data_IF_480257912744
#
_entry.id   IF_480257912744
#
_cell.length_a   1.000
_cell.length_b   1.000
_cell.length_c   1.000
_cell.angle_alpha   90.00
_cell.angle_beta   90.00
_cell.angle_gamma   90.00
#
_symmetry.space_group_name_H-M   'P 1'
#
loop_
_entity.id
_entity.type
_entity.pdbx_description
1 polymer ?
#
# COMPACT_ATOMS: atom_id res chain seq x y z
N UNK A 1 9.93 -16.01 -3.07
CA UNK A 1 11.52 -15.17 -3.59
C UNK A 1 11.57 -13.79 -3.06
N UNK A 2 12.62 -13.72 -2.35
CA UNK A 2 13.23 -12.32 -1.72
C UNK A 2 13.92 -11.57 -3.56
N UNK A 3 13.31 -10.44 -3.66
CA UNK A 3 14.01 -9.99 -4.96
C UNK A 3 15.85 -9.85 -4.24
N UNK A 4 16.47 -10.02 -4.33
CA UNK A 4 17.76 -9.58 -3.88
C UNK A 4 17.83 -8.34 -4.01
N UNK A 5 17.99 -7.09 -3.30
CA UNK A 5 18.52 -6.06 -3.12
C UNK A 5 19.78 -5.63 -4.18
N UNK A 6 19.65 -5.10 -4.84
CA UNK A 6 21.03 -5.10 -5.75
C UNK A 6 22.18 -4.42 -5.02
N UNK A 7 23.33 -4.96 -5.84
CA UNK A 7 24.42 -4.07 -5.18
C UNK A 7 24.90 -2.93 -6.15
N UNK A 8 25.50 -1.96 -4.87
CA UNK A 8 26.31 -0.99 -5.76
C UNK A 8 27.86 -0.96 -4.87
N UNK A 9 28.82 -1.13 -5.71
CA UNK A 9 30.09 -0.29 -5.05
C UNK A 9 30.37 1.06 -5.62
N UNK A 10 30.46 2.15 -4.88
CA UNK A 10 30.95 3.18 -5.53
C UNK A 10 32.25 3.21 -5.23
N UNK A 11 32.92 3.72 -6.38
CA UNK A 11 34.98 3.65 -6.44
C UNK A 11 35.17 5.21 -6.31
N UNK A 12 36.03 5.36 -5.13
CA UNK A 12 36.16 6.84 -4.17
C UNK A 12 38.13 6.38 -4.10
N UNK A 13 38.58 7.84 -3.86
CA UNK A 13 39.63 7.84 -3.05
C UNK A 13 39.70 7.79 -1.88
N UNK A 14 40.70 7.23 -0.72
CA UNK A 14 41.04 6.99 0.99
C UNK A 14 40.14 8.48 1.30
N UNK A 15 40.36 9.73 0.82
CA UNK A 15 40.06 11.32 1.29
C UNK A 15 38.90 11.24 1.12
N UNK A 16 38.23 10.40 -0.05
CA UNK A 16 36.71 11.14 0.21
C UNK A 16 36.26 10.14 1.03
N UNK A 17 36.34 9.26 1.55
CA UNK A 17 35.93 8.17 2.81
C UNK A 17 34.45 8.54 3.22
N UNK A 18 34.62 9.64 3.78
CA UNK A 18 33.58 10.14 4.56
C UNK A 18 32.31 10.61 3.86
N UNK A 19 32.82 11.44 2.55
CA UNK A 19 31.30 12.18 1.60
C UNK A 19 30.93 10.55 1.06
N UNK A 20 31.68 9.27 0.75
CA UNK A 20 31.15 8.25 0.04
C UNK A 20 30.07 7.51 1.16
N UNK A 21 30.56 7.07 2.47
CA UNK A 21 29.96 6.80 3.69
C UNK A 21 28.52 7.42 3.74
N UNK A 22 28.84 8.66 3.91
CA UNK A 22 27.33 9.41 3.47
C UNK A 22 26.40 9.25 2.17
N UNK A 23 26.82 9.35 1.33
CA UNK A 23 26.36 8.98 0.04
C UNK A 23 25.80 7.50 0.23
N UNK A 24 26.91 6.42 0.46
CA UNK A 24 26.21 4.74 0.67
C UNK A 24 24.63 4.76 2.44
N UNK A 25 25.07 5.62 3.01
CA UNK A 25 24.12 5.75 4.61
C UNK A 25 23.14 6.21 3.97
N UNK A 26 22.65 7.29 3.03
CA UNK A 26 21.67 7.75 2.13
C UNK A 26 21.02 6.77 1.74
N UNK A 27 21.54 5.85 0.88
CA UNK A 27 20.99 5.08 -0.38
C UNK A 27 20.72 3.90 0.53
N UNK A 28 21.33 3.72 1.63
CA UNK A 28 21.29 2.02 2.62
C UNK A 28 19.98 2.49 3.29
N UNK A 29 19.62 3.52 3.76
CA UNK A 29 18.55 4.07 4.67
C UNK A 29 17.48 3.82 3.59
N UNK A 30 17.62 4.06 1.93
CA UNK A 30 16.49 4.38 1.21
C UNK A 30 15.83 2.84 0.85
N UNK A 31 17.04 1.82 1.38
CA UNK A 31 16.50 0.06 1.29
C UNK A 31 16.48 -0.01 -0.30
N UNK A 32 16.87 0.47 -1.27
CA UNK A 32 16.83 0.19 -2.65
C UNK A 32 17.78 -0.39 -3.01
N UNK A 33 19.28 -0.38 -2.12
CA UNK A 33 20.43 -0.88 -2.56
C UNK A 33 21.16 -1.18 -1.25
N UNK A 34 22.31 -2.40 -1.65
CA UNK A 34 23.19 -2.54 -0.64
C UNK A 34 24.40 -2.36 -0.97
N UNK A 35 25.09 -1.19 -0.41
CA UNK A 35 26.21 -0.82 -0.55
C UNK A 35 27.73 -1.45 -0.27
N UNK A 36 28.16 -1.49 -0.98
CA UNK A 36 29.59 -2.22 -0.75
C UNK A 36 30.69 -1.06 -0.22
N UNK A 37 30.87 -0.28 0.58
CA UNK A 37 31.63 0.73 0.35
C UNK A 37 33.06 0.27 0.55
N UNK A 38 33.43 -0.55 1.35
CA UNK A 38 34.92 -1.02 1.33
C UNK A 38 35.52 -1.26 0.62
N UNK A 39 34.72 -2.42 -0.43
CA UNK A 39 35.18 -2.83 -1.75
C UNK A 39 35.25 -1.67 -2.77
N UNK A 40 35.00 -0.60 -2.88
CA UNK A 40 35.25 0.66 -3.99
C UNK A 40 36.30 1.49 -2.90
N UNK A 41 36.94 1.31 -2.02
CA UNK A 41 37.76 2.24 -1.65
C UNK A 41 39.08 2.30 -2.55
N UNK A 42 40.15 2.88 -3.15
CA UNK A 42 40.98 2.88 -4.17
C UNK A 42 42.32 2.48 -3.47
N UNK A 43 43.02 1.63 -3.46
CA UNK A 43 44.21 1.35 -2.52
C UNK A 43 45.21 2.69 -3.08
N UNK A 44 46.30 2.49 -2.52
CA UNK A 44 47.80 3.43 -2.95
C UNK A 44 48.32 2.76 -4.12
N UNK A 45 48.13 3.59 -5.36
CA UNK A 45 49.02 3.79 -6.50
C UNK A 45 47.96 3.22 -7.47
N UNK A 46 46.79 2.39 -7.03
CA UNK A 46 45.50 2.03 -7.91
C UNK A 46 45.03 3.44 -8.44
N UNK A 47 44.15 3.55 -9.72
CA UNK A 47 43.54 4.29 -10.00
C UNK A 47 41.79 3.82 -10.12
N UNK A 48 40.74 5.40 -10.70
CA UNK A 48 39.46 4.97 -10.70
C UNK A 48 39.29 3.93 -11.78
N UNK A 49 39.85 3.84 -13.29
CA UNK A 49 39.80 2.89 -14.00
C UNK A 49 39.97 1.57 -13.61
N UNK A 50 40.98 0.79 -13.28
CA UNK A 50 41.09 -0.08 -12.63
C UNK A 50 40.66 -0.56 -11.08
N UNK A 51 39.88 0.45 -10.08
CA UNK A 51 38.87 0.46 -9.38
C UNK A 51 38.00 -0.34 -9.84
N UNK A 52 37.24 0.70 -11.03
CA UNK A 52 35.94 0.21 -11.78
C UNK A 52 36.05 -1.17 -12.18
N UNK A 53 37.11 -1.31 -13.00
CA UNK A 53 36.94 -3.03 -13.55
C UNK A 53 36.84 -3.89 -11.93
N UNK A 54 37.46 -4.27 -11.12
CA UNK A 54 37.48 -4.92 -9.61
C UNK A 54 35.88 -4.86 -9.38
N UNK A 55 35.33 -3.46 -9.14
CA UNK A 55 33.52 -3.34 -9.03
C UNK A 55 32.58 -3.52 -9.82
N UNK A 56 32.89 -4.49 -11.08
CA UNK A 56 31.99 -4.89 -11.94
C UNK A 56 31.29 -6.53 -11.58
N UNK A 57 31.93 -6.90 -10.61
CA UNK A 57 30.98 -8.04 -9.93
C UNK A 57 29.87 -7.59 -9.10
N UNK A 58 29.69 -6.34 -8.58
CA UNK A 58 27.94 -5.64 -8.83
C UNK A 58 27.37 -5.05 -9.58
N UNK A 59 26.10 -4.71 -9.56
CA UNK A 59 25.02 -4.88 -10.02
C UNK A 59 25.09 -3.26 -10.83
N UNK A 60 25.71 -2.13 -9.81
CA UNK A 60 25.54 -0.84 -10.25
C UNK A 60 27.62 -0.72 -9.68
N UNK A 61 27.84 0.22 -10.41
CA UNK A 61 29.22 0.80 -9.88
C UNK A 61 29.16 2.35 -10.17
N UNK A 62 29.32 3.31 -8.54
CA UNK A 62 29.41 4.70 -8.95
C UNK A 62 30.39 5.61 -9.09
N UNK A 63 30.81 5.89 -9.83
CA UNK A 63 32.25 6.51 -10.12
C UNK A 63 32.33 7.51 -9.57
N UNK A 64 32.96 8.42 -8.22
CA UNK A 64 33.41 9.68 -7.70
C UNK A 64 33.87 10.10 -7.67
N UNK A 65 33.77 11.08 -8.91
CA UNK A 65 35.17 12.13 -9.41
C UNK A 65 35.19 13.65 -7.93
N UNK A 66 36.19 13.11 -7.77
CA UNK A 66 37.12 14.40 -6.86
C UNK A 66 38.50 14.86 -7.28
N UNK A 67 39.20 16.07 -6.42
CA UNK A 67 40.81 15.78 -6.87
C UNK A 67 41.43 15.14 -6.54
N UNK A 68 40.78 14.15 -5.86
CA UNK A 68 41.58 13.11 -4.90
C UNK A 68 41.66 11.84 -5.66
N UNK A 69 40.82 11.77 -6.80
CA UNK A 69 40.69 10.44 -7.55
C UNK A 69 41.07 10.44 -8.90
N UNK A 70 40.37 12.03 -9.45
CA UNK A 70 41.14 12.17 -10.88
C UNK A 70 42.06 12.37 -11.44
N UNK A 71 43.54 11.78 -11.59
CA UNK A 71 44.61 11.41 -12.19
C UNK A 71 44.75 13.13 -12.69
N UNK A 72 46.10 13.82 -13.29
CA UNK A 72 45.90 15.02 -13.68
C UNK A 72 47.55 14.18 -14.50
N UNK A 73 47.45 14.46 -15.81
CA UNK A 73 46.69 14.24 -16.71
C UNK A 73 46.04 12.88 -16.83
N UNK A 74 44.96 12.81 -17.15
CA UNK A 74 43.94 11.72 -17.53
C UNK A 74 44.26 11.13 -19.07
N UNK A 75 44.68 10.17 -19.36
CA UNK A 75 44.71 9.68 -20.98
C UNK A 75 43.47 8.70 -21.22
N UNK A 76 42.99 9.24 -22.82
CA UNK A 76 41.45 8.33 -23.00
C UNK A 76 42.22 7.07 -22.67
N UNK A 77 43.12 6.67 -23.35
CA UNK A 77 43.53 5.04 -23.42
C UNK A 77 43.43 4.91 -22.30
N UNK A 78 43.50 5.28 -21.04
CA UNK A 78 43.68 4.59 -19.60
C UNK A 78 42.35 4.43 -19.01
N UNK A 79 41.32 4.80 -19.19
CA UNK A 79 39.86 4.94 -18.87
C UNK A 79 38.83 4.43 -19.54
N UNK A 80 38.95 4.90 -21.14
CA UNK A 80 37.84 4.53 -22.17
C UNK A 80 37.39 2.87 -22.06
N UNK A 81 38.31 2.01 -22.11
CA UNK A 81 38.06 0.64 -21.94
C UNK A 81 37.32 0.22 -20.70
N UNK A 82 37.67 1.15 -19.44
CA UNK A 82 37.37 0.44 -18.20
C UNK A 82 36.07 0.79 -17.81
N UNK A 83 35.94 2.24 -18.16
CA UNK A 83 34.52 3.07 -17.73
C UNK A 83 33.29 3.26 -18.79
N UNK A 84 33.84 3.11 -19.76
CA UNK A 84 32.98 2.96 -21.16
C UNK A 84 32.26 1.91 -22.18
N UNK A 85 33.64 1.38 -22.61
CA UNK A 85 33.66 0.00 -23.47
C UNK A 85 33.10 -1.66 -23.13
N UNK A 86 33.81 -1.68 -22.03
CA UNK A 86 33.86 -3.10 -21.25
C UNK A 86 32.38 -2.95 -20.35
N UNK A 87 31.62 -2.18 -20.13
CA UNK A 87 30.69 -2.17 -19.31
C UNK A 87 29.31 -2.16 -20.16
N UNK A 88 29.82 -1.41 -21.06
CA UNK A 88 28.30 -1.25 -22.09
C UNK A 88 28.36 -3.04 -22.63
N UNK A 89 29.49 -3.56 -23.25
CA UNK A 89 29.92 -4.78 -23.56
C UNK A 89 28.64 -6.24 -22.67
N UNK A 90 29.21 -5.68 -21.14
CA UNK A 90 28.88 -6.56 -20.66
C UNK A 90 27.38 -6.39 -19.38
N UNK A 91 26.94 -5.05 -19.47
CA UNK A 91 25.78 -4.88 -19.12
C UNK A 91 25.72 -4.32 -18.33
N UNK A 92 26.90 -3.82 -17.58
CA UNK A 92 27.04 -3.24 -15.79
C UNK A 92 26.64 -1.93 -16.04
N UNK A 93 25.95 -1.06 -15.11
CA UNK A 93 25.57 -0.42 -14.91
C UNK A 93 26.34 0.92 -14.06
N UNK A 94 26.88 1.83 -14.60
CA UNK A 94 28.22 3.14 -14.25
C UNK A 94 26.90 4.31 -14.21
N UNK A 95 26.99 4.73 -12.79
CA UNK A 95 26.65 5.71 -12.65
C UNK A 95 28.31 6.55 -12.24
N UNK A 96 27.91 7.87 -12.83
CA UNK A 96 28.99 9.17 -12.94
C UNK A 96 28.51 10.11 -12.09
N UNK A 97 29.17 10.26 -10.84
CA UNK A 97 29.11 11.51 -9.51
C UNK A 97 29.94 12.58 -9.53
N UNK A 98 29.58 13.49 -9.35
CA UNK A 98 30.91 14.19 -9.03
C UNK A 98 30.74 14.73 -7.25
N UNK A 99 31.73 14.83 -6.71
CA UNK A 99 31.51 15.17 -5.37
C UNK A 99 32.21 16.61 -4.67
N UNK A 100 32.69 17.07 -5.55
CA UNK A 100 34.17 18.65 -5.47
C UNK A 100 33.74 19.41 -6.57
N UNK A 101 34.60 20.29 -6.81
CA UNK A 101 34.66 20.89 -7.54
C UNK A 101 35.19 20.74 -9.31
N UNK A 102 35.56 19.30 -8.89
CA UNK A 102 36.51 18.93 -10.32
C UNK A 102 35.89 19.18 -11.48
N UNK A 103 36.70 18.61 -12.69
CA UNK A 103 36.18 19.02 -14.17
C UNK A 103 37.02 17.57 -14.46
N UNK A 104 36.05 16.50 -14.61
CA UNK A 104 36.06 15.58 -15.55
C UNK A 104 35.99 15.50 -16.99
N UNK A 105 36.78 14.22 -17.77
CA UNK A 105 36.53 14.52 -19.29
C UNK A 105 35.43 14.75 -19.79
N UNK A 106 35.39 15.54 -21.02
CA UNK A 106 33.41 15.68 -21.28
C UNK A 106 32.83 14.25 -21.29
N UNK A 107 33.54 13.32 -21.96
CA UNK A 107 32.92 11.77 -22.39
C UNK A 107 32.55 11.33 -20.84
N UNK A 108 32.79 11.48 -20.05
CA UNK A 108 32.45 11.05 -18.26
C UNK A 108 31.92 12.03 -18.04
N UNK A 109 30.87 13.27 -18.28
CA UNK A 109 30.06 13.88 -18.10
C UNK A 109 29.39 13.56 -17.01
N UNK A 110 29.27 13.90 -15.81
CA UNK A 110 28.93 13.70 -14.25
C UNK A 110 26.94 13.70 -14.82
N UNK A 111 26.27 12.62 -14.34
CA UNK A 111 25.05 12.17 -14.32
C UNK A 111 24.82 12.79 -12.67
N UNK A 112 25.59 12.99 -12.46
CA UNK A 112 25.02 13.40 -10.60
C UNK A 112 25.83 14.39 -10.23
N UNK A 113 25.54 15.49 -9.21
CA UNK A 113 26.29 16.53 -8.56
C UNK A 113 25.82 16.32 -6.97
N UNK A 114 26.77 15.63 -6.54
CA UNK A 114 26.93 15.34 -5.16
C UNK A 114 27.96 16.34 -4.13
N UNK A 115 28.38 16.88 -4.87
CA UNK A 115 28.72 18.39 -3.79
C UNK A 115 28.16 18.66 -2.71
N UNK A 116 28.30 18.29 -2.05
CA UNK A 116 27.93 19.10 -0.14
C UNK A 116 26.71 18.83 -0.33
N UNK A 117 26.76 17.32 -0.82
CA UNK A 117 25.32 16.12 -0.57
C UNK A 117 23.80 17.12 -0.41
N UNK A 118 23.98 18.16 -1.49
CA UNK A 118 22.39 18.55 -2.50
C UNK A 118 21.54 17.76 -2.31
N UNK A 119 20.45 18.15 -1.51
CA UNK A 119 19.03 16.38 -1.85
C UNK A 119 18.72 16.11 -3.32
N UNK A 120 19.04 17.50 -4.20
CA UNK A 120 18.16 17.13 -5.24
C UNK A 120 19.36 16.18 -6.18
N UNK A 121 20.74 16.23 -6.10
CA UNK A 121 21.55 15.28 -6.57
C UNK A 121 21.49 13.53 -5.89
N UNK A 122 21.37 13.78 -4.54
CA UNK A 122 21.00 12.35 -3.75
C UNK A 122 19.68 11.81 -4.26
N UNK A 123 18.99 12.24 -5.25
CA UNK A 123 17.24 11.71 -5.18
C UNK A 123 17.55 11.48 -6.67
N UNK A 124 18.16 12.01 -7.14
CA UNK A 124 18.35 12.48 -8.53
C UNK A 124 19.47 10.37 -9.42
N UNK A 125 20.10 10.38 -8.16
CA UNK A 125 20.54 9.41 -8.19
C UNK A 125 20.17 8.20 -7.52
N UNK A 126 19.50 8.03 -6.45
CA UNK A 126 18.13 7.15 -5.73
C UNK A 126 17.53 6.56 -7.12
N UNK A 127 16.79 7.72 -7.63
CA UNK A 127 15.93 6.96 -8.92
C UNK A 127 16.73 6.62 -9.87
N UNK A 128 17.52 7.39 -10.36
CA UNK A 128 18.55 6.23 -11.48
C UNK A 128 18.88 4.99 -10.59
N UNK A 129 19.24 4.76 -9.52
CA UNK A 129 19.80 3.36 -9.10
C UNK A 129 18.14 2.67 -9.15
N UNK A 130 16.94 3.00 -8.90
CA UNK A 130 15.17 2.41 -8.61
C UNK A 130 15.28 1.75 -10.44
N UNK A 131 15.09 2.59 -11.40
CA UNK A 131 14.71 2.24 -12.47
C UNK A 131 13.04 2.49 -12.58
N UNK A 132 12.27 2.37 -11.53
CA UNK A 132 10.90 2.21 -11.60
C UNK A 132 9.94 3.52 -10.89
N UNK A 133 8.75 3.89 -11.19
CA UNK A 133 8.06 4.92 -10.84
C UNK A 133 6.50 4.35 -10.49
N UNK A 134 6.61 4.79 -9.61
CA UNK A 134 5.06 4.43 -9.35
C UNK A 134 3.95 4.85 -10.32
N UNK A 135 2.80 4.29 -10.69
CA UNK A 135 1.61 4.24 -11.75
C UNK A 135 0.75 5.16 -11.45
N UNK A 136 0.52 5.24 -9.96
CA UNK A 136 -0.57 6.28 -9.21
C UNK A 136 -0.30 7.53 -9.79
N UNK A 137 -1.41 8.66 -10.55
CA UNK A 137 -1.10 9.88 -10.40
C UNK A 137 -2.11 10.25 -9.61
N UNK A 138 -2.16 11.65 -9.13
CA UNK A 138 -2.71 12.15 -7.95
C UNK A 138 -3.48 13.08 -9.35
N UNK A 139 -4.88 13.49 -8.69
CA UNK A 139 -5.75 14.02 -9.40
C UNK A 139 -5.51 15.08 -9.56
N UNK A 140 -5.63 15.44 -11.42
CA UNK A 140 -5.27 16.64 -11.44
C UNK A 140 -6.01 17.96 -11.32
N UNK A 141 -5.65 18.78 -9.66
CA UNK A 141 -6.09 20.09 -9.75
C UNK A 141 -6.12 20.20 -8.08
N UNK A 142 -4.70 20.98 -8.12
CA UNK A 142 -5.15 22.61 -6.74
C UNK A 142 -3.48 22.88 -6.63
N UNK A 143 -3.17 24.19 -7.50
CA UNK A 143 -1.92 24.11 -7.42
C UNK A 143 -1.21 24.62 -5.79
N UNK A 144 -0.48 23.62 -5.09
CA UNK A 144 0.05 24.02 -3.80
C UNK A 144 0.66 25.62 -4.46
N UNK A 145 -0.07 26.34 -3.97
CA UNK A 145 0.15 27.69 -3.45
C UNK A 145 1.46 28.41 -2.21
N UNK A 146 1.60 27.68 -0.87
CA UNK A 146 2.29 27.41 -0.40
C UNK A 146 3.79 27.22 -0.18
N UNK A 147 4.54 27.38 0.49
CA UNK A 147 5.88 27.06 0.86
C UNK A 147 6.74 25.70 0.48
N UNK A 148 7.84 26.32 -0.74
CA UNK A 148 8.32 24.42 -1.23
C UNK A 148 9.04 24.33 0.16
N UNK A 149 9.49 24.83 1.19
CA UNK A 149 9.86 24.29 2.19
C UNK A 149 9.13 22.88 3.00
N UNK A 150 7.93 23.24 2.80
CA UNK A 150 7.25 22.12 3.35
C UNK A 150 7.05 20.83 2.66
N UNK A 151 7.21 21.25 0.98
CA UNK A 151 7.16 19.77 0.20
C UNK A 151 8.80 19.37 0.75
N UNK A 152 10.01 20.09 0.53
CA UNK A 152 11.09 19.32 1.15
C UNK A 152 11.33 18.73 2.57
N UNK A 153 10.30 19.30 3.36
CA UNK A 153 10.06 18.73 4.42
C UNK A 153 9.53 16.82 4.69
N UNK A 154 8.39 17.41 3.87
CA UNK A 154 7.69 16.28 3.73
C UNK A 154 9.09 14.72 2.57
N UNK A 155 9.48 15.65 1.64
CA UNK A 155 10.44 14.91 0.99
C UNK A 155 11.45 14.28 2.11
N UNK A 156 12.18 14.86 3.34
CA UNK A 156 13.13 13.99 4.06
C UNK A 156 12.79 13.34 4.77
N UNK A 157 11.37 13.52 5.14
CA UNK A 157 10.71 12.39 6.12
C UNK A 157 10.33 11.36 5.53
N UNK A 158 10.13 10.97 4.12
CA UNK A 158 9.06 9.84 3.73
C UNK A 158 9.57 9.43 2.46
N UNK A 159 10.26 10.27 1.68
CA UNK A 159 10.73 9.74 0.28
C UNK A 159 12.37 9.55 0.70
N UNK A 160 13.20 9.84 1.15
CA UNK A 160 14.58 10.02 1.37
C UNK A 160 14.34 8.89 2.91
N UNK A 161 13.41 8.51 3.76
CA UNK A 161 13.72 7.52 4.72
C UNK A 161 11.98 6.95 4.84
N UNK A 162 11.88 5.82 5.02
CA UNK A 162 10.73 5.09 5.38
C UNK A 162 9.97 6.58 6.50
N UNK A 163 8.86 6.50 6.68
CA UNK A 163 8.01 7.64 7.94
C UNK A 163 6.92 7.82 7.83
N UNK A 164 6.20 8.30 8.66
CA UNK A 164 5.06 8.52 8.74
C UNK A 164 4.60 9.98 9.38
N UNK A 165 3.93 10.70 8.57
CA UNK A 165 3.58 12.41 8.48
C UNK A 165 2.02 12.31 8.20
N UNK A 166 1.78 13.38 8.99
CA UNK A 166 0.69 14.66 8.36
C UNK A 166 0.72 15.66 7.74
N UNK A 167 0.04 15.54 6.60
CA UNK A 167 0.21 16.93 5.51
C UNK A 167 -0.86 18.23 5.68
N UNK A 168 -0.51 19.54 6.19
CA UNK A 168 -1.07 19.90 6.40
C UNK A 168 -2.03 21.00 5.35
N UNK A 169 -2.50 20.30 4.39
CA UNK A 169 -3.39 20.00 3.14
C UNK A 169 -3.42 19.23 2.61
N UNK A 170 -4.56 18.77 1.90
CA UNK A 170 -4.96 17.95 0.79
C UNK A 170 -3.64 18.14 -1.06
N UNK A 171 -4.03 19.21 -0.56
CA UNK A 171 -3.09 19.95 -1.87
C UNK A 171 -1.80 19.70 -1.59
N UNK A 172 -0.90 19.83 -0.65
CA UNK A 172 0.27 19.41 -0.46
C UNK A 172 0.65 18.14 -0.35
N UNK A 173 -0.27 17.27 -0.29
CA UNK A 173 -0.08 15.77 -0.01
C UNK A 173 -0.13 15.12 -1.75
N UNK A 174 -1.03 16.05 -2.46
CA UNK A 174 -0.47 15.72 -3.92
C UNK A 174 -0.05 16.24 -4.50
N UNK A 175 0.46 17.32 -4.23
CA UNK A 175 2.13 18.30 -5.08
C UNK A 175 3.84 17.21 -4.16
N UNK A 176 3.28 17.08 -3.00
CA UNK A 176 4.27 15.97 -2.70
C UNK A 176 3.91 14.17 -3.07
N UNK A 177 3.15 13.65 -3.45
CA UNK A 177 2.93 12.73 -4.90
C UNK A 177 3.52 12.72 -5.53
N UNK A 178 2.89 14.22 -6.51
CA UNK A 178 3.46 14.34 -7.67
C UNK A 178 4.97 15.06 -8.05
N UNK A 179 5.69 15.16 -7.17
CA UNK A 179 6.96 15.47 -7.17
C UNK A 179 7.63 14.35 -6.32
N UNK A 180 7.73 13.37 -6.12
CA UNK A 180 8.29 12.25 -5.22
C UNK A 180 8.09 10.90 -5.56
N UNK A 181 6.78 10.53 -6.57
CA UNK A 181 6.39 9.28 -6.68
C UNK A 181 7.43 8.41 -7.07
N UNK A 182 8.45 9.15 -7.89
CA UNK A 182 9.38 8.10 -8.59
C UNK A 182 10.03 7.43 -7.51
N UNK A 183 10.48 8.41 -6.27
CA UNK A 183 10.90 7.43 -5.23
C UNK A 183 10.22 6.60 -4.38
N UNK A 184 8.96 5.85 -5.25
CA UNK A 184 8.12 4.81 -4.27
C UNK A 184 8.07 3.77 -5.29
N UNK A 185 7.97 2.68 -5.35
CA UNK A 185 7.47 1.32 -5.87
C UNK A 185 5.99 1.47 -6.37
N UNK A 186 5.12 2.06 -6.04
CA UNK A 186 4.18 2.26 -5.67
C UNK A 186 3.30 3.17 -4.65
N UNK A 187 2.07 3.93 -5.12
CA UNK A 187 1.47 4.98 -4.50
C UNK A 187 -0.07 3.93 -4.36
N UNK A 188 0.01 3.93 -2.88
CA UNK A 188 -1.83 3.66 -2.91
C UNK A 188 -2.42 4.72 -1.98
N UNK A 189 -3.31 4.98 -2.67
CA UNK A 189 -4.31 5.58 -1.59
C UNK A 189 -5.84 4.98 -1.26
N UNK A 190 -6.07 5.64 0.48
CA UNK A 190 -7.11 4.60 0.68
C UNK A 190 -7.75 5.99 0.99
N UNK A 191 -8.82 6.10 0.55
CA UNK A 191 -9.90 7.51 1.17
C UNK A 191 -10.56 6.48 2.55
N UNK A 192 -9.93 7.05 4.04
CA UNK A 192 -10.57 6.66 5.20
C UNK A 192 -11.85 6.65 6.35
N UNK A 193 -12.31 8.20 5.34
CA UNK A 193 -13.42 8.64 6.22
C UNK A 193 -14.84 7.59 5.92
N UNK A 194 -15.11 7.11 7.07
CA UNK A 194 -16.35 5.74 7.48
C UNK A 194 -15.60 4.95 6.70
N UNK A 195 -14.81 4.08 6.74
CA UNK A 195 -14.64 3.08 6.49
C UNK A 195 -13.83 2.24 7.65
N UNK A 196 -14.39 1.05 7.51
CA UNK A 196 -13.98 0.25 8.94
C UNK A 196 -12.49 -0.30 8.80
N UNK A 197 -11.95 -0.98 9.58
CA UNK A 197 -10.69 -1.81 9.16
C UNK A 197 -10.67 -2.81 7.80
N UNK A 198 -11.32 -3.50 8.10
CA UNK A 198 -11.75 -4.72 6.63
C UNK A 198 -12.04 -4.24 5.87
N UNK A 199 -12.71 -2.76 5.80
CA UNK A 199 -12.71 -2.63 3.97
C UNK A 199 -11.59 -1.65 3.89
N UNK A 200 -10.90 -1.23 4.79
CA UNK A 200 -9.60 -0.46 4.25
C UNK A 200 -8.33 -1.20 3.75
N UNK A 201 -8.16 -2.77 4.49
CA UNK A 201 -7.84 -3.77 4.26
C UNK A 201 -7.89 -4.24 2.91
N UNK A 202 -9.28 -4.94 2.75
CA UNK A 202 -9.59 -4.98 1.70
C UNK A 202 -9.60 -4.46 0.23
N UNK A 203 -9.37 -3.11 0.22
CA UNK A 203 -9.41 -2.06 -0.59
C UNK A 203 -7.61 -2.10 -1.07
N UNK A 204 -7.07 -1.91 0.05
CA UNK A 204 -5.55 -1.70 -0.28
C UNK A 204 -5.15 -3.97 -0.53
N UNK A 205 -5.42 -4.32 -0.42
CA UNK A 205 -5.34 -5.63 -0.49
C UNK A 205 -5.64 -6.37 -2.18
N UNK A 206 -6.85 -5.40 -2.69
CA UNK A 206 -7.25 -5.59 -4.50
C UNK A 206 -6.36 -4.83 -5.08
N UNK A 207 -5.82 -3.37 -4.16
CA UNK A 207 -5.15 -2.42 -4.97
C UNK A 207 -3.76 -3.30 -5.11
N UNK A 208 -3.15 -4.04 -4.20
CA UNK A 208 -1.92 -5.06 -4.48
C UNK A 208 -2.08 -6.28 -5.15
N UNK A 209 -3.48 -6.53 -5.44
CA UNK A 209 -3.76 -7.82 -6.14
C UNK A 209 -3.62 -8.71 -5.41
N UNK A 210 -3.90 -9.05 -4.23
CA UNK A 210 -3.82 -10.27 -3.19
C UNK A 210 -5.19 -10.22 -3.07
N UNK A 211 -5.32 -11.57 -2.47
CA UNK A 211 -6.55 -12.28 -1.70
C UNK A 211 -6.63 -12.40 -0.64
N UNK A 212 -8.09 -11.50 0.26
CA UNK A 212 -7.04 -11.54 2.02
C UNK A 212 -8.79 -12.27 2.33
N UNK A 213 -8.29 -13.89 1.97
CA UNK A 213 -9.28 -14.65 1.78
C UNK A 213 -9.26 -15.17 4.28
N UNK A 214 -8.27 -14.72 4.86
CA UNK A 214 -8.54 -15.17 5.82
C UNK A 214 -9.24 -14.39 7.36
N UNK A 215 -9.21 -14.51 8.38
CA UNK A 215 -9.84 -13.05 9.23
C UNK A 215 -8.86 -11.50 9.03
N UNK A 216 -9.45 -10.65 9.75
CA UNK A 216 -8.90 -9.41 9.52
C UNK A 216 -7.75 -9.36 10.10
N UNK A 217 -7.49 -9.67 11.45
CA UNK A 217 -5.89 -9.50 12.22
C UNK A 217 -5.19 -10.25 11.27
N UNK A 218 -4.78 -11.42 10.43
CA UNK A 218 -4.09 -12.36 9.76
C UNK A 218 -4.21 -11.61 8.68
N UNK A 219 -4.82 -10.75 7.68
CA UNK A 219 -4.78 -10.65 6.51
C UNK A 219 -4.08 -9.32 6.71
N UNK A 220 -4.25 -7.77 7.98
CA UNK A 220 -3.63 -6.91 8.18
C UNK A 220 -1.83 -7.51 8.18
N UNK A 221 -1.89 -8.52 9.14
CA UNK A 221 -0.59 -8.71 9.50
C UNK A 221 0.27 -9.45 8.01
N UNK A 222 0.00 -9.99 7.51
CA UNK A 222 -0.06 -10.55 5.87
C UNK A 222 0.09 -9.28 4.99
N UNK A 223 -0.62 -8.47 4.90
CA UNK A 223 -0.23 -7.26 4.30
C UNK A 223 0.82 -6.58 5.37
N UNK A 224 1.18 -6.18 6.44
CA UNK A 224 2.27 -5.77 6.79
C UNK A 224 3.53 -6.57 6.83
N UNK A 225 3.81 -7.57 6.85
CA UNK A 225 4.92 -8.57 6.04
C UNK A 225 4.80 -8.35 4.00
N UNK A 226 4.14 -8.26 4.08
CA UNK A 226 4.03 -8.12 2.48
C UNK A 226 4.85 -6.87 1.91
N UNK A 227 4.18 -5.61 2.57
CA UNK A 227 4.54 -4.16 2.77
C UNK A 227 5.88 -3.81 3.45
N UNK A 228 6.40 -4.59 3.97
CA UNK A 228 8.01 -4.10 4.80
C UNK A 228 8.84 -4.31 4.45
N UNK A 229 9.35 -4.99 3.63
CA UNK A 229 10.38 -4.82 2.03
C UNK A 229 10.21 -4.39 0.87
N UNK A 230 9.34 -3.25 1.08
CA UNK A 230 8.43 -2.93 -0.50
C UNK A 230 8.43 -1.42 0.11
N UNK A 231 9.03 -0.67 -0.97
CA UNK A 231 8.99 1.18 -1.36
C UNK A 231 7.85 1.64 -1.28
N UNK A 232 6.82 1.15 -0.67
CA UNK A 232 5.27 2.01 -0.96
C UNK A 232 4.62 3.09 -0.14
N UNK A 233 4.44 4.08 -1.37
CA UNK A 233 3.71 5.46 -0.21
C UNK A 233 2.15 5.20 -0.09
N UNK A 234 2.03 4.61 1.66
CA UNK A 234 0.38 4.92 1.49
C UNK A 234 -0.26 6.05 2.08
N UNK A 235 -1.00 6.56 1.01
CA UNK A 235 -1.89 8.42 1.10
C UNK A 235 -3.13 7.61 2.11
N UNK A 236 -3.82 7.95 3.01
CA UNK A 236 -4.53 7.88 3.76
C UNK A 236 -5.43 9.36 4.13
N UNK A 237 -6.39 9.50 3.14
CA UNK A 237 -6.90 10.28 2.92
C UNK A 237 -8.76 10.65 3.29
N UNK A 238 -8.63 11.76 3.80
CA UNK A 238 -9.94 12.40 5.04
C UNK A 238 -9.23 11.47 6.32
N UNK A 239 -10.07 12.21 7.42
CA UNK A 239 -10.53 11.64 8.90
C UNK A 239 -9.92 10.39 9.27
N UNK A 240 -8.86 10.48 9.32
CA UNK A 240 -8.09 9.37 10.01
C UNK A 240 -8.79 8.87 11.19
N UNK A 241 -9.11 7.56 11.22
CA UNK A 241 -9.86 6.72 12.34
C UNK A 241 -8.54 6.01 12.54
N UNK A 242 -8.91 5.69 14.12
CA UNK A 242 -8.40 4.17 14.80
C UNK A 242 -7.84 2.87 14.29
N UNK A 243 -8.79 2.83 13.05
CA UNK A 243 -8.77 1.80 12.11
C UNK A 243 -7.80 2.22 11.11
N UNK A 244 -8.25 3.20 10.48
CA UNK A 244 -7.24 3.57 9.22
C UNK A 244 -5.61 3.46 9.86
N UNK A 245 -5.26 3.90 11.38
CA UNK A 245 -4.15 4.06 12.34
C UNK A 245 -3.34 2.32 12.06
N UNK A 246 -4.15 0.97 12.00
CA UNK A 246 -3.85 0.08 11.86
C UNK A 246 -2.96 -0.45 11.16
N UNK A 247 -3.50 0.29 9.62
CA UNK A 247 -2.54 0.25 8.10
C UNK A 247 -1.10 1.40 8.02
N UNK A 248 -0.58 2.17 9.01
CA UNK A 248 0.38 2.77 9.84
C UNK A 248 1.37 1.38 9.41
N UNK A 249 2.24 0.85 8.23
CA UNK A 249 3.32 0.04 8.86
C UNK A 249 4.42 0.12 8.87
N UNK A 250 4.85 -0.15 9.38
CA UNK A 250 7.05 0.02 9.71
C UNK A 250 8.05 -0.64 8.80
N UNK A 251 9.10 -0.84 8.50
CA UNK A 251 9.87 -1.29 7.84
C UNK A 251 10.10 -0.11 6.73
N UNK A 252 10.16 -0.16 5.12
CA UNK A 252 10.64 0.10 4.17
C UNK A 252 9.17 0.90 3.96
N UNK A 253 8.09 1.00 3.86
CA UNK A 253 6.77 2.07 3.98
C UNK A 253 6.80 2.97 4.35
N UNK A 254 6.29 4.42 3.52
CA UNK A 254 6.23 5.57 4.06
C UNK A 254 4.67 5.57 4.16
N UNK A 255 3.94 6.64 5.48
CA UNK A 255 2.26 6.90 5.27
C UNK A 255 2.88 8.47 5.02
N UNK A 256 1.37 8.81 4.58
CA UNK A 256 1.43 10.33 4.48
C UNK A 256 -0.21 10.06 4.79
N UNK A 257 -0.31 11.08 5.71
CA UNK A 257 -1.95 11.53 6.20
C UNK A 257 -2.31 12.45 6.12
N UNK A 258 -3.85 12.87 5.53
CA UNK A 258 -4.52 13.76 5.01
C UNK A 258 -5.76 13.93 6.28
N UNK A 259 -5.34 15.06 7.21
CA UNK A 259 -6.88 15.12 8.10
C UNK A 259 -8.17 15.91 7.28
N UNK A 260 -7.63 16.73 6.12
CA UNK A 260 -8.90 17.34 5.34
C UNK A 260 -10.56 16.34 5.49
N UNK A 261 -11.46 17.31 5.48
CA UNK A 261 -12.37 16.48 5.10
C UNK A 261 -12.14 16.14 3.31
N UNK A 262 -12.67 14.81 3.23
CA UNK A 262 -12.50 14.04 1.75
C UNK A 262 -13.54 14.87 0.65
N UNK A 263 -12.72 14.71 0.05
CA UNK A 263 -12.99 15.22 -1.30
C UNK A 263 -14.02 14.36 -2.55
N UNK A 264 -14.61 15.01 -3.17
CA UNK A 264 -16.10 14.15 -3.87
C UNK A 264 -15.09 12.29 -4.44
N UNK A 265 -16.47 11.79 -3.24
CA UNK A 265 -15.83 10.37 -2.66
C UNK A 265 -15.51 9.42 -4.26
N UNK A 266 -14.46 8.71 -4.33
CA UNK A 266 -14.45 8.05 -5.42
C UNK A 266 -15.39 6.58 -5.80
N UNK A 267 -16.20 6.93 -6.53
CA UNK A 267 -17.55 6.36 -7.35
C UNK A 267 -17.36 4.81 -6.86
N UNK A 268 -16.96 3.80 -5.86
CA UNK A 268 -16.35 2.47 -5.49
C UNK A 268 -18.00 1.70 -4.80
N UNK A 269 -18.52 0.70 -6.24
CA UNK A 269 -20.18 0.26 -5.51
C UNK A 269 -19.83 -0.43 -4.28
N UNK A 270 -18.49 -1.03 -3.91
CA UNK A 270 -18.88 -1.49 -2.41
C UNK A 270 -18.80 -0.58 -1.18
N UNK A 271 -18.33 0.52 -1.35
CA UNK A 271 -18.40 1.28 -0.55
C UNK A 271 -19.42 1.92 -0.54
N UNK A 272 -20.52 2.22 -1.76
CA UNK A 272 -22.00 2.42 -1.96
C UNK A 272 -22.77 1.27 -1.04
N UNK A 273 -22.43 -0.09 -0.91
CA UNK A 273 -23.03 -0.93 0.14
C UNK A 273 -22.45 -0.62 1.28
N UNK A 274 -21.43 -0.20 2.04
CA UNK A 274 -20.93 -0.25 3.21
C UNK A 274 -21.72 0.80 3.66
N UNK A 275 -22.04 1.88 2.94
CA UNK A 275 -22.58 3.02 3.46
C UNK A 275 -24.36 2.88 3.67
N UNK A 276 -24.86 2.11 2.87
CA UNK A 276 -26.17 2.06 2.82
C UNK A 276 -26.51 0.93 3.83
N UNK A 277 -25.70 0.03 4.20
CA UNK A 277 -25.92 -1.27 5.52
C UNK A 277 -25.74 -0.21 6.68
N UNK A 278 -24.72 0.33 6.75
CA UNK A 278 -23.88 0.94 8.25
C UNK A 278 -25.13 1.98 8.50
N UNK A 279 -25.51 2.88 7.81
CA UNK A 279 -26.28 4.04 8.17
C UNK A 279 -27.43 4.04 7.26
N UNK A 280 -28.43 2.89 7.22
CA UNK A 280 -29.49 3.22 6.63
C UNK A 280 -30.53 4.28 6.64
N UNK A 281 -30.95 4.88 5.49
CA UNK A 281 -31.62 5.82 5.51
C UNK A 281 -32.92 5.42 6.04
N UNK A 282 -33.64 6.47 7.13
CA UNK A 282 -35.15 6.10 7.62
C UNK A 282 -36.21 5.69 6.58
N UNK A 283 -36.23 5.96 5.42
CA UNK A 283 -36.65 5.85 4.40
C UNK A 283 -36.50 5.01 3.29
N UNK A 284 -35.17 4.31 3.41
CA UNK A 284 -34.35 2.99 2.69
C UNK A 284 -35.68 1.67 2.03
N UNK A 285 -35.69 1.42 1.27
CA UNK A 285 -36.35 1.12 0.27
C UNK A 285 -35.63 -0.31 0.91
N UNK A 286 -36.14 -1.23 1.83
CA UNK A 286 -35.89 -2.55 2.35
C UNK A 286 -35.53 -3.40 0.84
N UNK A 287 -35.75 -3.61 -0.12
CA UNK A 287 -35.53 -4.49 -0.94
C UNK A 287 -34.44 -4.00 -1.99
N UNK A 288 -33.99 -2.51 -1.76
CA UNK A 288 -32.84 -1.84 -2.39
C UNK A 288 -31.62 -2.10 -1.08
N UNK A 289 -31.97 -2.36 0.09
CA UNK A 289 -30.90 -2.67 0.85
C UNK A 289 -30.43 -4.02 0.43
N UNK A 290 -31.79 -5.08 0.60
CA UNK A 290 -31.18 -6.05 0.17
C UNK A 290 -30.53 -6.94 -1.05
N UNK A 291 -31.09 -5.90 -1.91
CA UNK A 291 -30.11 -5.74 -3.16
C UNK A 291 -28.80 -5.15 -3.25
N UNK A 292 -28.34 -3.93 -2.34
CA UNK A 292 -27.01 -4.00 -2.27
C UNK A 292 -26.51 -4.89 -1.10
N UNK A 293 -26.58 -5.69 -0.66
CA UNK A 293 -26.16 -6.42 0.70
C UNK A 293 -25.64 -7.92 -0.40
N UNK A 294 -26.66 -8.05 -0.92
CA UNK A 294 -25.99 -9.24 -2.14
C UNK A 294 -25.15 -8.69 -3.38
N UNK A 295 -25.25 -7.68 -3.61
CA UNK A 295 -24.16 -6.93 -4.18
C UNK A 295 -22.82 -6.75 -3.83
N UNK A 296 -22.63 -6.53 -2.57
CA UNK A 296 -21.55 -6.46 -1.65
C UNK A 296 -21.32 -7.96 -1.42
N UNK A 297 -21.42 -8.63 -1.16
CA UNK A 297 -21.20 -10.02 -1.18
C UNK A 297 -20.92 -10.52 -2.32
N UNK A 298 -21.12 -10.55 -3.26
CA UNK A 298 -20.61 -10.58 -4.42
C UNK A 298 -19.35 -10.22 -4.98
N UNK A 299 -18.98 -9.10 -4.65
CA UNK A 299 -17.90 -8.50 -4.79
C UNK A 299 -16.99 -8.64 -3.87
N UNK A 300 -17.19 -8.82 -2.33
CA UNK A 300 -15.97 -8.78 -1.98
C UNK A 300 -15.64 -10.39 -2.16
N UNK A 301 -16.36 -11.26 -2.74
CA UNK A 301 -16.34 -12.94 -2.78
C UNK A 301 -15.65 -13.05 -4.40
N UNK A 302 -15.75 -12.27 -5.12
CA UNK A 302 -14.95 -12.07 -6.63
C UNK A 302 -13.41 -11.46 -6.13
N UNK A 303 -13.12 -10.37 -5.53
CA UNK A 303 -12.27 -9.70 -5.37
C UNK A 303 -11.31 -10.43 -4.09
N UNK A 304 -11.95 -11.82 -3.61
CA UNK A 304 -11.26 -12.38 -2.13
C UNK A 304 -11.20 -11.53 -0.86
N UNK A 305 -12.33 -10.63 -0.52
CA UNK A 305 -12.32 -9.21 0.27
C UNK A 305 -13.21 -10.81 1.84
N UNK A 306 -13.00 -11.30 2.19
CA UNK A 306 -13.52 -11.86 2.72
C UNK A 306 -13.98 -11.52 4.22
N UNK A 307 -13.05 -10.97 5.31
CA UNK A 307 -12.96 -10.32 6.47
C UNK A 307 -14.30 -9.11 6.22
N UNK A 308 -14.00 -8.42 5.27
CA UNK A 308 -15.25 -7.04 5.18
C UNK A 308 -16.68 -7.43 4.37
N UNK A 309 -16.89 -8.90 3.86
CA UNK A 309 -17.78 -9.14 3.44
C UNK A 309 -18.94 -9.70 4.65
N UNK A 310 -17.91 -10.76 5.89
CA UNK A 310 -18.31 -10.74 6.95
C UNK A 310 -18.82 -9.96 7.63
N UNK A 311 -18.05 -8.74 7.96
CA UNK A 311 -18.26 -7.03 8.53
C UNK A 311 -19.88 -7.11 7.84
N UNK A 312 -20.16 -6.80 6.93
CA UNK A 312 -21.00 -6.52 5.65
C UNK A 312 -22.29 -7.58 5.57
N UNK A 313 -22.17 -8.60 6.26
CA UNK A 313 -23.37 -10.03 6.33
C UNK A 313 -23.54 -9.63 7.80
N UNK A 314 -22.61 -9.13 8.94
CA UNK A 314 -23.28 -9.24 10.10
C UNK A 314 -24.51 -7.62 10.25
N UNK A 315 -23.62 -6.32 9.80
CA UNK A 315 -24.63 -5.62 9.54
C UNK A 315 -25.82 -5.76 8.53
N UNK A 316 -25.95 -6.57 7.26
CA UNK A 316 -27.23 -7.39 7.14
C UNK A 316 -27.75 -7.73 7.81
N UNK A 317 -27.53 -8.54 8.51
CA UNK A 317 -28.39 -9.50 9.57
C UNK A 317 -28.50 -8.62 11.01
N UNK A 318 -28.03 -7.55 11.11
CA UNK A 318 -28.66 -6.63 12.47
C UNK A 318 -29.52 -5.99 12.13
N UNK A 319 -29.07 -5.45 10.69
CA UNK A 319 -30.70 -4.84 9.99
C UNK A 319 -31.87 -5.72 9.80
N UNK A 320 -31.68 -6.61 9.63
CA UNK A 320 -32.70 -7.68 9.02
C UNK A 320 -33.66 -8.63 9.96
N UNK A 321 -32.71 -8.30 11.22
CA UNK A 321 -33.12 -8.61 12.54
C UNK A 321 -34.23 -7.50 13.33
N UNK A 322 -33.51 -6.52 13.63
CA UNK A 322 -34.10 -4.76 13.46
C UNK A 322 -35.66 -4.90 13.06
N UNK A 323 -35.48 -5.33 12.01
CA UNK A 323 -37.09 -5.24 10.71
C UNK A 323 -37.71 -6.62 10.86
N UNK A 324 -37.62 -7.69 11.62
CA UNK A 324 -37.95 -9.10 11.58
C UNK A 324 -38.32 -9.82 10.11
N UNK A 325 -37.07 -9.37 9.08
CA UNK A 325 -36.93 -10.16 7.76
C UNK A 325 -35.93 -11.53 7.86
N UNK A 326 -37.06 -12.43 8.64
CA UNK A 326 -36.07 -13.64 8.49
C UNK A 326 -35.68 -14.52 7.21
N UNK A 327 -35.81 -14.30 5.91
CA UNK A 327 -35.32 -14.13 4.95
C UNK A 327 -33.79 -13.47 4.81
N UNK A 328 -34.11 -12.32 4.73
CA UNK A 328 -32.35 -11.54 4.73
C UNK A 328 -31.38 -12.13 5.72
N UNK A 329 -32.35 -12.33 7.50
CA UNK A 329 -31.42 -13.21 8.26
C UNK A 329 -31.07 -14.46 8.26
N UNK A 330 -31.42 -15.37 7.72
CA UNK A 330 -31.24 -16.74 6.52
C UNK A 330 -29.88 -16.48 5.83
N UNK A 331 -30.50 -15.77 4.73
CA UNK A 331 -29.34 -15.63 3.50
C UNK A 331 -28.28 -15.15 4.35
N UNK A 332 -28.24 -14.11 5.08
CA UNK A 332 -26.69 -13.55 5.96
C UNK A 332 -25.92 -14.65 6.74
N UNK A 333 -26.89 -15.20 7.53
CA UNK A 333 -26.28 -16.00 8.27
C UNK A 333 -25.97 -17.48 7.86
N UNK A 334 -26.33 -17.87 6.64
CA UNK A 334 -25.50 -19.04 5.41
C UNK A 334 -23.97 -18.73 5.46
N UNK A 335 -24.30 -17.11 5.43
CA UNK A 335 -22.83 -17.02 4.48
C UNK A 335 -21.81 -16.47 5.81
N UNK A 336 -22.44 -16.06 6.60
CA UNK A 336 -21.87 -16.08 8.11
C UNK A 336 -21.42 -17.53 8.66
N UNK A 337 -21.79 -18.07 8.13
CA UNK A 337 -21.55 -20.15 8.57
C UNK A 337 -20.17 -20.35 7.87
N UNK A 338 -20.90 -19.90 6.43
CA UNK A 338 -19.40 -20.14 5.24
C UNK A 338 -18.43 -19.80 5.65
N UNK A 339 -18.39 -18.44 6.20
CA UNK A 339 -17.06 -17.62 6.09
C UNK A 339 -16.31 -18.54 7.19
N UNK A 340 -16.97 -18.82 8.79
CA UNK A 340 -16.51 -19.01 9.81
C UNK A 340 -15.89 -20.98 10.03
N UNK A 341 -16.37 -21.41 9.39
CA UNK A 341 -16.20 -22.55 8.66
C UNK A 341 -14.84 -22.12 7.87
N UNK A 342 -14.68 -21.88 6.68
CA UNK A 342 -13.49 -21.31 6.35
C UNK A 342 -12.27 -20.93 7.28
N UNK A 343 -12.13 -19.92 8.16
CA UNK A 343 -11.61 -19.78 9.38
C UNK A 343 -10.85 -20.76 10.17
N UNK A 344 -11.92 -21.89 10.40
CA UNK A 344 -11.89 -22.74 11.26
C UNK A 344 -12.52 -22.45 12.36
N UNK A 345 -13.37 -21.38 12.51
CA UNK A 345 -14.20 -21.29 13.58
C UNK A 345 -15.21 -21.94 13.90
N UNK A 346 -15.49 -23.27 14.14
CA UNK A 346 -16.69 -24.72 13.90
C UNK A 346 -17.25 -23.96 14.82
N UNK A 347 -16.98 -23.89 16.17
CA UNK A 347 -18.11 -23.48 17.14
C UNK A 347 -18.84 -22.49 16.96
N UNK A 348 -18.36 -21.42 16.70
CA UNK A 348 -18.69 -19.95 16.22
C UNK A 348 -20.05 -20.34 15.10
N UNK A 349 -19.47 -21.33 14.10
CA UNK A 349 -20.22 -21.63 12.68
C UNK A 349 -21.32 -22.12 13.71
N UNK A 350 -21.12 -23.85 14.15
CA UNK A 350 -22.33 -24.15 14.62
C UNK A 350 -23.51 -23.35 16.32
N UNK A 351 -22.89 -22.64 16.63
CA UNK A 351 -24.13 -21.56 17.60
C UNK A 351 -24.84 -20.86 16.70
N UNK A 352 -24.41 -20.28 15.43
CA UNK A 352 -25.09 -19.01 14.69
C UNK A 352 -25.64 -20.49 13.98
N UNK A 353 -25.37 -21.88 13.45
CA UNK A 353 -26.30 -22.47 12.91
C UNK A 353 -27.18 -23.03 13.75
N UNK A 354 -26.96 -23.13 14.93
CA UNK A 354 -27.83 -23.60 15.90
C UNK A 354 -29.04 -22.87 16.29
N UNK A 355 -28.37 -21.28 16.11
CA UNK A 355 -29.22 -20.49 16.28
C UNK A 355 -30.41 -20.32 15.11
N UNK A 356 -30.23 -20.20 13.98
CA UNK A 356 -30.54 -20.15 12.67
C UNK A 356 -31.77 -21.82 12.87
N UNK A 357 -31.46 -22.99 12.60
CA UNK A 357 -32.14 -24.26 13.35
C UNK A 357 -33.21 -23.55 14.07
N UNK A 358 -32.99 -23.37 14.97
CA UNK A 358 -33.63 -23.29 16.61
C UNK A 358 -35.14 -22.26 15.81
N UNK A 359 -34.80 -20.57 15.60
CA UNK A 359 -35.53 -20.50 15.21
C UNK A 359 -36.28 -20.84 14.17
N UNK A 360 -35.77 -21.89 13.43
CA UNK A 360 -36.97 -22.44 12.19
C UNK A 360 -37.88 -22.96 12.75
N UNK A 361 -37.18 -23.91 13.88
CA UNK A 361 -37.76 -25.20 14.50
C UNK A 361 -39.26 -24.35 15.28
N UNK A 362 -38.64 -23.66 16.02
CA UNK A 362 -39.80 -22.33 16.76
C UNK A 362 -40.92 -22.35 15.69
N UNK A 363 -41.15 -22.80 14.14
CA UNK A 363 -41.96 -22.53 13.33
C UNK A 363 -42.92 -23.63 13.00
N UNK A 364 -42.41 -24.92 12.70
CA UNK A 364 -42.64 -26.39 13.42
C UNK A 364 -43.55 -26.51 14.14
N UNK A 365 -43.31 -25.58 15.33
CA UNK A 365 -44.19 -26.05 16.82
C UNK A 365 -45.45 -24.78 16.60
N UNK A 366 -45.70 -24.34 16.15
CA UNK A 366 -47.12 -23.28 15.97
C UNK A 366 -47.96 -24.39 16.02
N UNK A 367 -49.06 -24.40 16.93
CA UNK A 367 -49.92 -25.42 17.13
C UNK A 367 -50.56 -24.62 15.82
N UNK A 368 -51.64 -25.76 15.10
CA UNK A 368 -52.60 -25.50 14.35
C UNK A 368 -53.62 -25.41 15.23
N UNK A 369 -54.49 -24.15 15.18
CA UNK A 369 -55.51 -23.68 15.78
C UNK A 369 -56.44 -24.56 16.33
N UNK A 370 -56.87 -24.16 17.32
CA UNK A 370 -58.04 -25.14 18.16
C UNK A 370 -59.45 -25.64 17.50
N UNK A 371 -59.42 -26.79 17.42
CA UNK A 371 -60.44 -27.25 16.97
C UNK A 371 -62.45 -26.63 17.19
N UNK A 372 -62.83 -26.39 15.88
CA UNK A 372 -64.13 -25.74 15.98
C UNK A 372 -64.72 -27.12 15.34
N UNK A 373 -65.45 -27.73 16.61
CA UNK A 373 -66.50 -28.39 16.76
C UNK A 373 -67.65 -28.73 17.43
N UNK A 374 -67.71 -27.12 17.95
CA UNK A 374 -69.02 -27.35 18.89
C UNK A 374 -70.01 -26.34 18.00
N UNK A 375 -70.70 -26.19 17.17
CA UNK A 375 -72.04 -25.75 17.22
C UNK A 375 -73.09 -26.51 16.34
N UNK A 376 -73.78 -26.76 17.79
CA UNK A 376 -75.06 -27.60 18.41
C UNK A 376 -75.93 -26.61 17.36
N UNK A 377 -76.71 -26.53 16.66
CA UNK A 377 -77.60 -26.08 15.39
C UNK A 377 -79.28 -26.62 16.08
N UNK A 378 -80.27 -26.11 15.94
CA UNK A 378 -81.54 -26.45 16.47
C UNK A 378 -82.47 -26.76 15.42
N UNK A 379 -82.77 -27.78 14.83
CA UNK A 379 -83.77 -28.23 13.94
C UNK A 379 -85.01 -27.49 14.49
N UNK A 380 -85.49 -26.31 13.63
CA UNK A 380 -87.27 -26.21 13.45
C UNK A 380 -87.48 -26.85 12.65
N UNK A 381 -88.41 -27.47 13.01
CA UNK A 381 -89.63 -28.30 12.18
C UNK A 381 -90.51 -27.21 11.68
N UNK A 382 -91.28 -27.94 10.40
CA UNK A 382 -92.28 -27.24 9.37
C UNK A 382 -93.86 -27.58 10.52
N UNK A 383 -94.95 -26.67 10.66
CA UNK A 383 -95.88 -27.04 10.99
C UNK A 383 -96.72 -27.36 9.88
N UNK A 384 -97.79 -28.28 9.66
CA UNK A 384 -99.00 -28.34 9.14
C UNK A 384 -99.91 -28.41 9.95
#
# INVERSE_FOLDING_TARGET
MQALSPSAIPCYAVRDRETAGRIAGFLEQCGDVRVLLDEGEMQPGEDLAEKAREARAADLVLILFSHHSLPRPWLRREWEDALVREPAEEGTRIGFARIDDCVPPRVLAPQFNLSGLAPKGLRELKRWIRQRAAAYNPPGATHYAGDLADLDTLGIALADRPGCETAASRALAFEFVGAYREDFDEVFRLESEDRSLAALAGDWGAQLGLKLEGELEENVDRLREFCSARRFLLLLDGAVTPAARQLIFRGRCSTLIVEDDAGEPVSDPLRQVQRALRDPAPDADWAELCGLARLGRRLCGEQGRIAECYELMEQWHAAAEARGDRGAMEESAREMVWILEGWGRTEEAQRLEYRRATEFAQQMMLPLWPNRSDRSAPRTAPTR
#
